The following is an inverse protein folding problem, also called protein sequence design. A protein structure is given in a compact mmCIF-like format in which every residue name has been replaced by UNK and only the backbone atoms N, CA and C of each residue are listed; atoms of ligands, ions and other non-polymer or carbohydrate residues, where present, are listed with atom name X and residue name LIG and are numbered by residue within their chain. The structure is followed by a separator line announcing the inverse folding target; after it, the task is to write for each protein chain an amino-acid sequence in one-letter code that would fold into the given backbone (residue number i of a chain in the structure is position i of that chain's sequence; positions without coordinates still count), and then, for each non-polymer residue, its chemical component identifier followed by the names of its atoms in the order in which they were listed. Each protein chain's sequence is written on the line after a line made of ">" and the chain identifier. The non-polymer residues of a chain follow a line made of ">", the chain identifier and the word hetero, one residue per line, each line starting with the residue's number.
data_IF_668831409662
#
_entry.id   IF_668831409662
#
_cell.length_a   1.000
_cell.length_b   1.000
_cell.length_c   1.000
_cell.angle_alpha   90.00
_cell.angle_beta   90.00
_cell.angle_gamma   90.00
#
_symmetry.space_group_name_H-M   'P 1'
#
loop_
_entity.id
_entity.type
_entity.pdbx_description
1 polymer ?
#
# COMPACT_ATOMS: atom_id res chain seq x y z
N UNK A 1 37.46 -50.05 -5.39
CA UNK A 1 36.41 -49.03 -5.21
C UNK A 1 35.42 -48.23 -4.23
N UNK A 2 36.01 -47.08 -4.37
CA UNK A 2 35.36 -45.84 -2.59
C UNK A 2 33.84 -45.95 -2.95
N UNK A 3 32.78 -46.55 -2.44
CA UNK A 3 31.57 -46.25 -2.18
C UNK A 3 31.88 -44.33 -1.75
N UNK A 4 31.13 -43.72 -2.42
CA UNK A 4 31.15 -42.35 -1.71
C UNK A 4 29.46 -42.22 -0.97
N UNK A 5 30.04 -42.01 0.30
CA UNK A 5 29.04 -42.00 1.12
C UNK A 5 27.98 -40.76 1.08
N UNK A 6 26.96 -40.62 0.70
CA UNK A 6 25.77 -39.77 0.69
C UNK A 6 25.57 -38.85 1.92
N UNK A 7 26.06 -37.45 1.76
CA UNK A 7 26.01 -37.05 2.92
C UNK A 7 24.72 -36.53 3.41
N UNK A 8 23.74 -37.49 4.17
CA UNK A 8 22.49 -37.32 4.60
C UNK A 8 22.59 -35.78 5.44
N UNK A 9 21.49 -34.82 4.43
CA UNK A 9 20.98 -33.25 5.06
C UNK A 9 20.13 -33.64 6.03
N UNK A 10 20.26 -33.14 6.87
CA UNK A 10 19.55 -33.15 8.27
C UNK A 10 18.70 -32.41 7.87
N UNK A 11 17.84 -32.38 8.61
CA UNK A 11 16.21 -31.99 8.53
C UNK A 11 15.86 -30.50 7.98
N UNK A 12 16.93 -29.83 9.59
CA UNK A 12 16.40 -28.48 9.39
C UNK A 12 17.46 -28.01 7.67
N UNK A 13 18.25 -28.55 7.32
CA UNK A 13 19.00 -27.92 6.20
C UNK A 13 18.48 -28.16 4.85
N UNK A 14 17.75 -29.43 4.88
CA UNK A 14 16.98 -29.55 4.04
C UNK A 14 16.11 -29.04 3.63
N UNK A 15 15.18 -28.60 4.95
CA UNK A 15 14.03 -27.24 5.01
C UNK A 15 14.30 -26.04 4.48
N UNK A 16 15.50 -25.46 4.79
CA UNK A 16 15.92 -24.43 4.56
C UNK A 16 15.78 -24.57 2.57
N UNK A 17 16.45 -25.66 2.39
CA UNK A 17 17.24 -25.66 0.67
C UNK A 17 15.61 -26.00 0.33
N UNK A 18 14.57 -26.63 1.13
CA UNK A 18 13.44 -26.42 0.14
C UNK A 18 12.95 -25.06 -0.42
N UNK A 19 12.82 -24.49 1.12
CA UNK A 19 12.30 -23.12 0.62
C UNK A 19 13.06 -22.26 -0.19
N UNK A 20 14.53 -22.12 -0.09
CA UNK A 20 15.42 -21.35 -1.06
C UNK A 20 14.79 -22.19 -2.73
N UNK A 21 14.91 -23.28 -2.62
CA UNK A 21 14.77 -23.62 -4.12
C UNK A 21 13.22 -23.47 -4.80
N UNK A 22 12.26 -23.17 -4.09
CA UNK A 22 10.96 -23.31 -4.23
C UNK A 22 10.69 -20.96 -4.07
N UNK A 23 11.82 -20.43 -3.25
CA UNK A 23 11.49 -19.36 -3.42
C UNK A 23 12.44 -19.25 -5.01
N UNK A 24 13.37 -19.64 -5.58
CA UNK A 24 13.85 -19.63 -6.53
C UNK A 24 13.10 -20.01 -8.37
N UNK A 25 12.66 -21.08 -8.20
CA UNK A 25 11.51 -21.82 -8.74
C UNK A 25 10.59 -22.47 -8.44
N UNK A 26 9.55 -21.47 -8.15
CA UNK A 26 8.04 -21.80 -7.73
C UNK A 26 7.26 -22.75 -7.84
N UNK A 27 7.42 -23.39 -9.50
CA UNK A 27 6.41 -24.49 -10.49
C UNK A 27 7.54 -25.68 -9.85
N UNK A 28 8.71 -26.05 -9.35
CA UNK A 28 9.18 -27.03 -9.77
C UNK A 28 8.34 -28.43 -8.67
N UNK A 29 8.49 -29.39 -9.22
CA UNK A 29 7.96 -30.66 -9.16
C UNK A 29 8.17 -31.69 -8.24
N UNK A 30 7.68 -32.15 -6.88
CA UNK A 30 8.13 -32.93 -6.00
C UNK A 30 9.26 -33.81 -6.57
N UNK A 31 9.02 -34.58 -7.86
CA UNK A 31 10.18 -35.75 -8.55
C UNK A 31 11.45 -34.33 -8.75
N UNK A 32 11.25 -33.37 -9.20
CA UNK A 32 12.02 -32.57 -9.02
C UNK A 32 13.34 -31.99 -7.71
N UNK A 33 12.17 -31.72 -6.86
CA UNK A 33 12.88 -31.19 -5.76
C UNK A 33 13.60 -32.63 -4.86
N UNK A 34 12.93 -33.92 -5.57
CA UNK A 34 13.00 -34.84 -5.07
C UNK A 34 14.95 -35.12 -5.26
N UNK A 35 15.25 -34.91 -6.63
CA UNK A 35 16.35 -35.40 -7.47
C UNK A 35 17.20 -34.34 -6.82
N UNK A 36 16.72 -32.86 -6.83
CA UNK A 36 17.46 -32.19 -6.52
C UNK A 36 18.35 -32.01 -4.94
N UNK A 37 17.32 -32.70 -4.15
CA UNK A 37 18.10 -32.77 -2.73
C UNK A 37 18.38 -33.97 -2.09
N UNK A 38 18.06 -35.00 -3.32
CA UNK A 38 18.81 -36.74 -3.54
C UNK A 38 18.10 -37.34 -2.25
N UNK A 39 16.54 -37.18 -2.25
CA UNK A 39 15.64 -37.38 -1.40
C UNK A 39 14.69 -38.10 -2.25
N UNK A 40 13.79 -39.43 -1.19
CA UNK A 40 12.61 -39.61 -2.17
C UNK A 40 11.54 -38.55 -1.94
N UNK A 41 10.91 -38.88 -2.76
CA UNK A 41 9.66 -38.05 -3.53
C UNK A 41 8.53 -37.95 -2.03
N UNK A 42 8.79 -39.46 -1.24
CA UNK A 42 7.56 -39.44 -0.23
C UNK A 42 8.48 -38.32 1.54
N UNK A 43 9.48 -38.30 0.85
CA UNK A 43 9.97 -37.30 1.81
C UNK A 43 9.91 -36.30 1.82
N UNK A 44 9.80 -35.55 0.57
CA UNK A 44 9.83 -34.05 -0.55
C UNK A 44 8.60 -33.39 0.42
N UNK A 45 7.12 -34.63 0.17
CA UNK A 45 5.84 -34.44 0.84
C UNK A 45 5.59 -34.58 2.08
N UNK A 46 6.32 -34.87 2.29
CA UNK A 46 6.35 -34.84 4.29
C UNK A 46 7.30 -33.52 4.53
N UNK A 47 7.95 -32.98 4.52
CA UNK A 47 8.81 -32.19 4.45
C UNK A 47 7.77 -31.03 3.97
N UNK A 48 7.33 -30.69 2.80
CA UNK A 48 6.08 -29.76 2.56
C UNK A 48 4.81 -29.68 3.57
N UNK A 49 4.40 -30.63 3.97
CA UNK A 49 3.33 -30.97 4.73
C UNK A 49 3.88 -29.99 6.19
N UNK A 50 4.86 -30.49 6.71
CA UNK A 50 5.68 -30.36 7.83
C UNK A 50 5.75 -28.58 7.78
N UNK A 51 5.83 -27.99 6.92
CA UNK A 51 6.26 -26.12 6.38
C UNK A 51 5.31 -25.65 5.60
N UNK A 52 3.78 -26.36 5.96
CA UNK A 52 2.69 -25.84 5.50
C UNK A 52 2.85 -25.56 3.79
N UNK A 53 3.55 -25.91 3.06
CA UNK A 53 3.67 -25.65 1.98
C UNK A 53 2.95 -26.46 0.79
N UNK A 54 1.96 -25.72 0.18
CA UNK A 54 1.05 -25.49 -0.81
C UNK A 54 1.59 -26.23 -1.90
N UNK A 55 0.80 -27.60 -2.60
CA UNK A 55 1.21 -27.90 -3.80
C UNK A 55 1.58 -27.63 -5.12
N UNK A 56 1.74 -27.90 -6.29
CA UNK A 56 2.44 -27.22 -7.16
C UNK A 56 0.97 -26.74 -7.84
N UNK A 57 0.18 -27.54 -8.02
CA UNK A 57 -1.04 -26.96 -8.94
C UNK A 57 -1.78 -26.12 -7.60
N UNK A 58 -1.68 -26.02 -6.93
CA UNK A 58 -2.22 -24.79 -5.67
C UNK A 58 -1.33 -23.76 -5.90
N UNK A 59 0.34 -23.85 -5.96
CA UNK A 59 1.17 -22.62 -6.62
C UNK A 59 0.85 -22.11 -7.99
N UNK A 60 0.46 -23.03 -8.42
CA UNK A 60 0.15 -22.63 -10.26
C UNK A 60 -1.22 -21.73 -10.00
N UNK A 61 -1.99 -22.15 -9.29
CA UNK A 61 -3.28 -21.65 -9.27
C UNK A 61 -3.00 -20.35 -8.52
N UNK A 62 -2.44 -20.37 -7.61
CA UNK A 62 -1.90 -18.89 -6.75
C UNK A 62 -0.89 -18.48 -7.91
N UNK A 63 -0.19 -18.20 -8.90
CA UNK A 63 0.53 -17.73 -9.67
C UNK A 63 0.00 -17.15 -10.82
N UNK A 64 -1.24 -18.18 -11.05
CA UNK A 64 -2.43 -17.95 -12.01
C UNK A 64 -3.24 -16.39 -11.39
N UNK A 65 -3.84 -16.92 -10.56
CA UNK A 65 -4.88 -16.29 -9.70
C UNK A 65 -4.29 -14.45 -9.53
N UNK A 66 -2.42 -14.77 -9.08
CA UNK A 66 -1.91 -13.35 -9.33
C UNK A 66 -1.82 -13.15 -10.37
N UNK A 67 -1.55 -12.83 -11.94
CA UNK A 67 -1.08 -13.06 -13.31
C UNK A 67 -2.81 -12.93 -14.06
N UNK A 68 -3.80 -13.29 -13.29
CA UNK A 68 -5.06 -12.90 -13.82
C UNK A 68 -5.75 -12.12 -13.91
N UNK A 69 -5.80 -12.11 -12.39
CA UNK A 69 -6.50 -10.74 -11.30
C UNK A 69 -4.94 -10.04 -10.82
N UNK A 70 -5.13 -9.03 -11.77
CA UNK A 70 -4.26 -7.72 -11.81
C UNK A 70 -3.24 -7.65 -10.96
N UNK A 71 -2.08 -7.16 -11.24
CA UNK A 71 -0.87 -7.14 -10.79
C UNK A 71 -1.35 -5.88 -9.37
N UNK A 72 -0.36 -6.45 -8.24
CA UNK A 72 -0.79 -5.90 -7.23
C UNK A 72 -0.62 -4.42 -6.86
N UNK A 73 -1.68 -3.22 -7.10
CA UNK A 73 -1.94 -2.13 -7.43
C UNK A 73 -0.55 -1.75 -6.67
N UNK A 74 0.46 -0.67 -7.54
CA UNK A 74 1.86 -0.36 -6.59
C UNK A 74 1.85 0.55 -5.63
N UNK A 75 0.22 1.45 -6.32
CA UNK A 75 0.03 2.08 -5.14
C UNK A 75 -0.13 1.69 -3.50
N UNK A 76 -0.79 0.54 -3.51
CA UNK A 76 -1.01 -0.16 -2.37
C UNK A 76 0.07 -0.31 -1.18
N UNK A 77 1.76 -0.70 -1.91
CA UNK A 77 3.00 -0.83 -1.61
C UNK A 77 3.38 0.55 -0.96
N UNK A 78 3.28 1.99 -1.76
CA UNK A 78 3.30 2.88 -1.42
C UNK A 78 2.90 3.70 -0.41
N UNK A 79 1.87 3.30 0.39
CA UNK A 79 1.53 3.95 1.18
C UNK A 79 2.07 4.64 2.62
N UNK A 80 1.96 5.71 2.75
CA UNK A 80 2.83 6.36 4.08
C UNK A 80 2.29 5.84 5.50
N UNK A 81 3.20 4.99 6.05
CA UNK A 81 2.50 4.53 7.29
C UNK A 81 2.52 2.68 6.74
N UNK A 82 1.59 2.51 7.77
CA UNK A 82 0.88 0.72 7.69
C UNK A 82 -0.26 1.03 7.32
N UNK A 83 -0.57 0.00 6.28
CA UNK A 83 -1.79 -0.07 5.57
C UNK A 83 -2.13 -1.22 6.47
N UNK A 84 -3.31 -1.18 7.00
CA UNK A 84 -4.45 -1.59 7.42
C UNK A 84 -5.10 -2.67 6.82
N UNK A 85 -6.26 -1.64 5.87
CA UNK A 85 -7.11 -2.43 5.39
C UNK A 85 -7.43 -1.11 3.84
N UNK A 86 -7.87 -2.14 3.02
CA UNK A 86 -7.69 -1.31 1.67
C UNK A 86 -9.15 -2.42 0.66
N UNK A 87 -9.62 -1.54 0.62
CA UNK A 87 -11.19 -2.14 -0.42
C UNK A 87 -11.63 -1.07 -1.65
N UNK A 88 -10.52 -1.69 -2.98
CA UNK A 88 -10.50 -0.77 -4.02
C UNK A 88 -11.73 -0.34 -4.28
N UNK A 89 -11.59 0.58 -4.68
CA UNK A 89 -12.98 1.69 -5.17
C UNK A 89 -13.79 2.54 -4.22
N UNK A 90 -13.31 1.94 -3.10
CA UNK A 90 -14.72 1.74 -1.69
C UNK A 90 -13.96 2.42 -0.72
N UNK A 91 -13.07 2.24 -0.24
CA UNK A 91 -12.03 3.32 0.69
C UNK A 91 -10.90 2.67 1.64
N UNK A 92 -10.54 2.68 2.80
CA UNK A 92 -8.56 2.13 3.34
C UNK A 92 -8.93 2.80 4.52
N UNK A 93 -7.84 2.36 5.39
CA UNK A 93 -7.36 2.52 6.68
C UNK A 93 -5.97 2.22 6.74
N UNK A 94 -5.17 3.31 7.30
CA UNK A 94 -3.65 3.00 7.52
C UNK A 94 -3.56 3.98 8.55
N UNK A 95 -2.63 3.65 9.45
CA UNK A 95 -1.70 3.34 10.47
C UNK A 95 -0.46 4.51 10.51
N UNK A 96 -0.13 5.50 11.28
CA UNK A 96 1.00 5.73 11.35
C UNK A 96 1.37 6.08 12.75
N UNK A 97 3.04 6.09 13.23
CA UNK A 97 3.11 6.35 14.40
C UNK A 97 3.93 7.74 14.53
N UNK A 98 3.72 8.94 15.15
CA UNK A 98 4.36 10.37 15.11
C UNK A 98 5.49 9.97 15.87
N UNK A 99 6.38 10.05 14.97
CA UNK A 99 8.11 9.98 15.35
C UNK A 99 8.54 11.26 15.41
N UNK A 100 9.45 11.21 16.99
CA UNK A 100 10.38 11.98 16.84
C UNK A 100 10.69 13.17 15.86
N UNK A 101 11.52 12.39 14.61
CA UNK A 101 11.80 13.21 13.29
C UNK A 101 11.01 13.80 12.77
N UNK A 102 9.46 13.71 12.86
CA UNK A 102 8.43 13.91 12.33
C UNK A 102 8.10 15.37 13.06
N UNK A 103 8.93 15.84 13.99
CA UNK A 103 8.22 16.82 14.86
C UNK A 103 9.13 18.21 14.53
N UNK A 104 7.89 19.35 14.67
CA UNK A 104 8.87 20.86 14.73
C UNK A 104 9.63 20.57 16.16
N UNK A 105 11.09 20.87 16.00
CA UNK A 105 12.01 20.50 17.49
C UNK A 105 11.74 21.28 18.61
N UNK A 106 11.04 22.76 18.65
CA UNK A 106 10.80 23.50 19.37
C UNK A 106 9.55 23.48 20.13
N UNK A 107 8.75 22.43 19.20
CA UNK A 107 7.04 22.88 19.73
C UNK A 107 6.44 21.03 20.15
N UNK A 108 7.34 20.13 19.84
CA UNK A 108 6.78 18.71 19.58
C UNK A 108 5.79 18.55 18.93
N UNK A 109 5.20 19.20 17.86
CA UNK A 109 4.31 19.40 17.38
C UNK A 109 4.67 18.92 15.64
N UNK A 110 3.54 17.65 15.48
CA UNK A 110 4.38 16.90 13.96
C UNK A 110 3.52 17.91 12.91
N UNK A 111 4.87 17.89 11.62
CA UNK A 111 4.62 18.66 10.69
C UNK A 111 4.00 18.34 10.09
N UNK A 112 2.96 19.18 9.35
CA UNK A 112 1.79 18.86 8.61
C UNK A 112 2.04 17.91 6.89
N UNK A 113 3.23 17.87 6.86
CA UNK A 113 3.13 17.46 5.80
C UNK A 113 3.48 15.94 5.89
N UNK A 114 3.66 15.56 7.30
CA UNK A 114 3.53 13.57 7.38
C UNK A 114 1.83 13.46 7.66
N UNK A 115 1.39 14.07 7.93
CA UNK A 115 -0.23 13.68 7.91
C UNK A 115 -0.64 13.97 6.87
N UNK A 116 -0.45 15.18 5.42
CA UNK A 116 -0.89 14.86 4.11
C UNK A 116 -0.48 14.12 3.34
N UNK A 117 0.97 13.11 3.68
CA UNK A 117 1.18 12.27 3.02
C UNK A 117 0.97 10.79 3.88
N UNK A 118 0.80 10.55 4.24
CA UNK A 118 -0.28 9.24 5.21
C UNK A 118 -2.03 9.73 4.35
N UNK A 119 -2.34 10.66 4.40
CA UNK A 119 -3.63 10.83 3.83
C UNK A 119 -3.53 10.52 2.31
N UNK A 120 -2.49 11.17 1.57
CA UNK A 120 -2.53 11.36 0.08
C UNK A 120 -2.26 10.35 -0.47
N UNK A 121 -1.40 9.25 -0.03
CA UNK A 121 -1.03 8.11 -0.22
C UNK A 121 -2.34 7.12 0.09
N UNK A 122 -2.92 6.85 1.54
CA UNK A 122 -3.93 6.75 1.16
C UNK A 122 -5.19 6.45 0.29
N UNK A 123 -5.26 7.80 -0.03
CA UNK A 123 -6.32 7.93 -1.12
C UNK A 123 -5.97 8.09 -2.59
N UNK A 124 -4.70 8.06 -2.77
CA UNK A 124 -4.29 7.23 -4.55
C UNK A 124 -4.48 5.51 -4.44
N UNK A 125 -4.34 5.26 -3.20
CA UNK A 125 -4.12 3.58 -2.65
C UNK A 125 -5.49 2.88 -2.87
N UNK A 126 -6.88 3.74 -2.86
CA UNK A 126 -8.07 3.41 -2.44
C UNK A 126 -8.66 3.56 -3.84
N UNK A 127 -8.58 4.91 -4.94
CA UNK A 127 -8.58 4.74 -6.35
C UNK A 127 -8.37 3.51 -7.15
N UNK A 128 -7.47 2.71 -6.83
CA UNK A 128 -7.51 0.97 -7.75
C UNK A 128 -7.65 1.39 -8.79
N UNK A 129 -6.45 2.41 -9.27
CA UNK A 129 -6.10 2.42 -10.73
C UNK A 129 -4.72 2.21 -10.75
N UNK A 130 -3.44 1.53 -11.68
CA UNK A 130 -2.13 1.33 -12.06
C UNK A 130 -1.65 2.42 -11.74
N UNK A 131 -1.79 3.68 -12.15
CA UNK A 131 -1.22 5.03 -12.41
C UNK A 131 -2.19 5.75 -11.70
N UNK A 132 -2.27 7.12 -10.70
CA UNK A 132 -2.33 7.99 -10.34
C UNK A 132 -2.01 8.73 -9.89
N UNK A 133 -2.27 9.92 -10.11
CA UNK A 133 -1.66 11.69 -9.73
C UNK A 133 -3.09 12.20 -8.85
N UNK A 134 -2.75 12.96 -7.71
CA UNK A 134 -3.43 14.04 -6.92
C UNK A 134 -3.52 15.06 -8.00
N UNK A 135 -4.71 15.77 -8.39
CA UNK A 135 -5.07 16.99 -8.92
C UNK A 135 -5.24 17.98 -8.43
N UNK A 136 -5.83 17.63 -7.30
CA UNK A 136 -6.28 18.78 -6.11
C UNK A 136 -6.32 18.09 -5.03
N UNK A 137 -6.25 18.77 -3.97
CA UNK A 137 -6.50 18.64 -2.66
C UNK A 137 -6.73 19.62 -1.69
N UNK A 138 -7.65 19.84 -0.74
CA UNK A 138 -8.08 20.47 0.28
C UNK A 138 -8.01 20.02 1.46
N UNK A 139 -7.13 20.68 2.70
CA UNK A 139 -7.21 19.69 3.73
C UNK A 139 -7.15 21.35 4.86
N UNK A 140 -7.68 20.56 5.87
CA UNK A 140 -8.00 21.24 7.32
C UNK A 140 -7.16 20.37 8.80
N UNK A 141 -5.93 21.32 9.29
CA UNK A 141 -5.05 20.70 10.23
C UNK A 141 -5.94 20.99 11.61
N UNK A 142 -7.19 20.46 12.03
CA UNK A 142 -8.26 20.69 13.12
C UNK A 142 -7.40 21.15 14.51
N UNK A 143 -6.35 20.09 14.57
CA UNK A 143 -5.58 19.86 15.88
C UNK A 143 -4.40 19.33 15.96
N UNK A 144 -3.07 19.88 16.28
CA UNK A 144 -2.03 19.45 16.31
C UNK A 144 -1.78 18.18 16.75
N UNK A 145 -0.56 17.31 16.43
CA UNK A 145 0.07 16.16 16.70
C UNK A 145 1.06 16.03 17.61
N UNK A 146 0.97 15.44 18.12
CA UNK A 146 2.12 15.33 19.38
C UNK A 146 3.17 13.96 19.05
N UNK A 147 3.83 14.37 19.05
CA UNK A 147 4.88 12.55 18.96
C UNK A 147 4.41 11.69 20.26
N UNK A 148 4.65 10.18 19.67
CA UNK A 148 4.40 9.36 20.44
C UNK A 148 2.49 9.02 20.15
N UNK A 149 2.01 9.72 19.28
CA UNK A 149 0.39 9.78 18.68
C UNK A 149 0.36 8.84 17.79
N UNK A 150 -0.80 7.99 17.74
CA UNK A 150 -0.86 7.29 16.63
C UNK A 150 -2.09 7.74 15.59
N UNK A 151 -1.69 7.62 14.58
CA UNK A 151 -2.31 8.32 13.66
C UNK A 151 -3.04 7.36 12.65
N UNK A 152 -4.67 7.53 12.97
CA UNK A 152 -5.18 6.48 12.44
C UNK A 152 -6.13 7.15 10.89
N UNK A 153 -5.83 6.90 9.96
CA UNK A 153 -6.09 7.56 8.27
C UNK A 153 -7.37 7.28 7.96
N UNK A 154 -8.34 7.28 8.11
CA UNK A 154 -9.63 6.70 7.36
C UNK A 154 -9.70 7.25 5.79
N UNK A 155 -10.00 6.62 4.59
CA UNK A 155 -10.27 6.91 3.24
C UNK A 155 -11.56 6.57 3.13
N UNK A 156 -12.52 7.50 2.04
CA UNK A 156 -13.90 6.84 1.53
C UNK A 156 -13.74 7.54 0.32
N UNK A 157 -14.16 6.58 -0.59
CA UNK A 157 -14.29 7.13 -2.07
C UNK A 157 -15.72 7.62 -1.83
N UNK A 158 -15.96 9.36 -1.91
CA UNK A 158 -17.43 9.91 -2.14
C UNK A 158 -17.58 9.81 -4.15
N UNK A 159 -17.06 10.03 -4.46
CA UNK A 159 -17.80 9.54 -6.03
C UNK A 159 -16.29 9.52 -7.05
N UNK A 160 -16.91 8.51 -8.02
CA UNK A 160 -15.93 8.43 -9.45
C UNK A 160 -16.92 9.04 -10.70
N UNK A 161 -16.25 9.68 -11.51
CA UNK A 161 -16.45 10.05 -12.90
C UNK A 161 -15.29 10.11 -13.96
N UNK A 162 -15.86 8.90 -14.17
CA UNK A 162 -14.66 8.48 -15.77
C UNK A 162 -13.41 8.30 -14.87
N UNK A 163 -12.29 9.08 -15.31
CA UNK A 163 -10.79 9.10 -14.53
C UNK A 163 -10.08 9.91 -13.50
N UNK A 164 -12.16 10.53 -12.55
CA UNK A 164 -11.53 11.28 -11.84
C UNK A 164 -12.40 10.83 -10.27
N UNK A 165 -11.31 10.99 -9.30
CA UNK A 165 -11.65 9.85 -8.45
C UNK A 165 -11.96 10.97 -6.92
N UNK A 166 -12.85 11.13 -6.44
CA UNK A 166 -13.05 12.17 -4.94
C UNK A 166 -13.24 11.08 -3.72
N UNK A 167 -12.00 11.55 -3.21
CA UNK A 167 -11.53 10.56 -1.65
C UNK A 167 -11.50 11.34 -0.76
N UNK A 168 -12.32 11.61 0.18
CA UNK A 168 -12.28 11.85 1.42
C UNK A 168 -11.25 10.99 2.48
N UNK A 169 -10.72 12.27 3.25
CA UNK A 169 -9.40 11.20 4.43
C UNK A 169 -10.03 11.66 5.75
N UNK A 170 -10.01 11.34 6.42
CA UNK A 170 -10.15 12.01 8.01
C UNK A 170 -8.82 11.01 8.79
N UNK A 171 -8.17 11.58 9.26
CA UNK A 171 -6.97 11.23 10.30
C UNK A 171 -7.54 11.87 11.94
N UNK A 172 -7.64 10.38 12.96
CA UNK A 172 -7.87 10.49 14.27
C UNK A 172 -6.72 10.08 14.52
N UNK A 173 -6.41 10.93 16.28
CA UNK A 173 -5.74 10.44 17.18
C UNK A 173 -6.55 10.10 18.51
N UNK A 174 -6.87 8.63 18.49
CA UNK A 174 -8.34 8.33 19.35
C UNK A 174 -9.44 9.16 18.88
N UNK A 175 -10.45 9.21 19.51
CA UNK A 175 -11.78 9.60 18.63
C UNK A 175 -11.69 11.62 18.44
N UNK A 176 -10.37 11.86 18.42
CA UNK A 176 -10.26 13.40 18.08
C UNK A 176 -9.60 13.67 16.49
N UNK A 177 -10.24 14.30 15.76
CA UNK A 177 -10.20 14.64 14.41
C UNK A 177 -8.89 15.74 14.39
N UNK A 178 -7.58 15.17 14.14
CA UNK A 178 -6.54 16.12 13.77
C UNK A 178 -6.00 16.49 12.38
N UNK A 179 -6.88 15.18 10.95
CA UNK A 179 -7.15 15.71 9.87
C UNK A 179 -7.99 15.84 8.95
N UNK A 180 -8.67 16.23 8.01
CA UNK A 180 -8.87 16.15 7.45
C UNK A 180 -9.03 16.47 5.57
N UNK A 181 -9.14 15.64 5.09
CA UNK A 181 -8.53 16.12 3.21
C UNK A 181 -9.62 15.49 2.28
N UNK A 182 -10.05 16.47 1.27
CA UNK A 182 -10.63 15.66 0.22
C UNK A 182 -9.73 16.29 -0.95
N UNK A 183 -9.22 15.05 -1.54
CA UNK A 183 -8.90 14.70 -2.60
C UNK A 183 -8.93 14.24 -3.90
N UNK A 184 -8.78 14.83 -4.97
CA UNK A 184 -9.15 14.20 -6.53
C UNK A 184 -8.14 13.62 -6.95
N UNK A 185 -8.23 12.58 -6.81
CA UNK A 185 -7.45 11.55 -7.32
C UNK A 185 -7.44 11.39 -9.29
N UNK A 186 -6.44 11.48 -10.32
CA UNK A 186 -6.76 11.41 -11.49
C UNK A 186 -5.89 10.03 -11.70
N UNK A 187 -6.56 8.95 -12.63
CA UNK A 187 -5.94 8.08 -13.18
C UNK A 187 -5.33 8.00 -14.45
N UNK A 188 -4.47 8.09 -14.51
CA UNK A 188 -3.17 8.12 -15.98
C UNK A 188 -3.57 6.88 -17.04
N UNK A 189 -3.74 7.28 -18.35
CA UNK A 189 -3.28 6.06 -18.92
C UNK A 189 -1.90 6.09 -19.71
N UNK A 190 -1.20 5.27 -19.89
CA UNK A 190 0.24 4.81 -20.46
C UNK A 190 0.50 5.87 -21.78
N UNK A 191 -0.08 6.69 -22.21
CA UNK A 191 0.05 7.60 -22.67
C UNK A 191 0.29 9.31 -22.11
N UNK A 192 -0.47 9.28 -21.07
CA UNK A 192 0.17 9.84 -20.27
C UNK A 192 1.27 10.29 -19.24
N UNK A 193 1.56 8.98 -19.43
CA UNK A 193 3.40 8.74 -18.61
C UNK A 193 4.17 9.22 -19.30
N UNK A 194 4.12 9.21 -20.76
CA UNK A 194 4.93 9.43 -21.84
C UNK A 194 5.20 11.20 -22.34
N UNK A 195 5.07 12.31 -21.69
CA UNK A 195 5.01 13.42 -21.35
C UNK A 195 4.47 14.61 -22.27
N UNK A 196 3.58 14.07 -22.83
CA UNK A 196 2.70 15.21 -23.56
C UNK A 196 1.82 15.59 -21.89
N UNK A 197 2.20 17.55 -22.34
CA UNK A 197 1.76 18.41 -21.44
C UNK A 197 0.06 17.99 -20.73
N UNK A 198 -0.05 18.06 -19.86
CA UNK A 198 -1.05 17.76 -18.89
C UNK A 198 -1.55 18.98 -18.63
N UNK A 199 -2.80 19.34 -19.09
CA UNK A 199 -3.72 20.42 -18.83
C UNK A 199 -4.57 20.31 -17.48
N UNK A 200 -4.14 20.82 -16.58
CA UNK A 200 -4.76 20.81 -14.90
C UNK A 200 -5.44 21.82 -15.06
N UNK A 201 -6.93 21.75 -15.62
CA UNK A 201 -8.55 22.70 -15.13
C UNK A 201 -8.60 22.65 -13.56
N UNK A 202 -7.76 22.59 -12.63
CA UNK A 202 -8.61 23.03 -11.52
C UNK A 202 -8.69 24.14 -11.37
N UNK A 203 -10.42 23.79 -11.28
CA UNK A 203 -11.46 25.04 -10.77
C UNK A 203 -11.11 25.24 -9.29
N UNK A 204 -10.55 26.16 -8.96
CA UNK A 204 -10.56 27.01 -7.83
C UNK A 204 -11.66 27.72 -7.88
N UNK A 205 -12.78 27.37 -7.03
CA UNK A 205 -13.41 28.06 -6.81
C UNK A 205 -13.03 28.95 -5.90
N UNK A 206 -12.99 30.51 -7.05
CA UNK A 206 -12.90 31.49 -6.15
C UNK A 206 -13.93 31.99 -4.83
N UNK A 207 -13.09 31.96 -4.15
CA UNK A 207 -14.31 32.54 -2.80
C UNK A 207 -14.71 33.82 -3.30
N UNK A 208 -15.50 34.05 -4.00
CA UNK A 208 -16.13 35.75 -4.19
C UNK A 208 -16.93 36.00 -3.04
N UNK A 209 -16.34 36.06 -1.40
CA UNK A 209 -16.11 37.26 -0.76
C UNK A 209 -16.96 38.73 -1.39
N UNK A 210 -18.50 38.70 -1.62
CA UNK A 210 -19.24 40.23 -2.06
C UNK A 210 -18.80 40.60 -0.56
N UNK A 211 -18.59 41.89 -1.03
CA UNK A 211 -18.36 43.06 -0.51
C UNK A 211 -20.08 43.63 0.38
N UNK A 212 -19.73 43.74 1.72
CA UNK A 212 -21.02 45.04 1.45
C UNK A 212 -21.06 44.94 3.60
N UNK A 213 -20.57 46.00 4.06
CA UNK A 213 -21.45 47.29 3.94
C UNK A 213 -20.20 48.24 4.36
N UNK A 214 -20.52 49.29 4.08
CA UNK A 214 -20.62 50.79 4.58
C UNK A 214 -19.77 51.19 6.02
N UNK A 215 -18.66 52.17 5.82
CA UNK A 215 -18.56 53.44 6.69
C UNK A 215 -19.08 53.87 7.68
N UNK A 216 -18.50 53.90 8.44
CA UNK A 216 -18.42 55.53 9.08
C UNK A 216 -17.12 55.48 9.90
N UNK A 217 -16.74 56.60 9.78
CA UNK A 217 -15.68 57.46 10.72
C UNK A 217 -15.33 57.10 12.52
N UNK A 218 -14.77 57.52 12.97
CA UNK A 218 -14.11 57.81 13.96
C UNK A 218 -12.87 57.59 14.38
#
# INVERSE_FOLDING_TARGET
>A
MRRLTEKRLTKKVRHQALLSKLEATPLLTDEQLAKELGVSIQTIRLDRLTLGLPEMKERAKNIATRALGGEANPALLEVVGELLFCEPGVGGLSRMVAEAGMSLTRYNVIRGHYLFAQANSLAVAVADVPHALTGTARVDFPRPVQVGQILLARARVLEQRGRRYNVEVVTRVEEKEVFRGKFLIIALEEKDLAGESMDFEGNGTSDRRESDDEITNY
#
